data_IF_221400823297
#
_entry.id   IF_221400823297
#
_cell.length_a   1.000
_cell.length_b   1.000
_cell.length_c   1.000
_cell.angle_alpha   90.00
_cell.angle_beta   90.00
_cell.angle_gamma   90.00
#
_symmetry.space_group_name_H-M   'P 1'
#
loop_
_entity.id
_entity.type
_entity.pdbx_description
1 polymer ?
#
# COMPACT_ATOMS: atom_id res chain seq x y z
N UNK A 1 -58.52 -26.75 -30.39
CA UNK A 1 -58.66 -25.78 -30.65
C UNK A 1 -58.69 -24.91 -29.62
N UNK A 2 -57.86 -23.87 -29.92
CA UNK A 2 -57.78 -22.36 -29.75
C UNK A 2 -58.41 -22.08 -28.88
N UNK A 3 -57.92 -21.10 -27.54
CA UNK A 3 -56.80 -20.29 -27.56
C UNK A 3 -56.91 -19.59 -25.63
N UNK A 4 -55.70 -19.02 -25.58
CA UNK A 4 -55.17 -17.70 -25.22
C UNK A 4 -55.48 -17.60 -23.35
N UNK A 5 -54.13 -17.30 -22.69
CA UNK A 5 -53.86 -16.07 -21.43
C UNK A 5 -54.77 -15.61 -20.95
N UNK A 6 -54.44 -15.53 -19.62
CA UNK A 6 -53.55 -14.50 -19.23
C UNK A 6 -53.66 -14.22 -17.13
N UNK A 7 -52.26 -13.96 -16.95
CA UNK A 7 -52.28 -13.68 -15.55
C UNK A 7 -51.40 -14.57 -14.16
N UNK A 8 -50.38 -14.69 -14.23
CA UNK A 8 -49.56 -14.70 -13.46
C UNK A 8 -49.14 -14.06 -13.05
N UNK A 9 -50.27 -13.08 -12.22
CA UNK A 9 -49.67 -11.71 -11.62
C UNK A 9 -48.67 -12.17 -10.61
N UNK A 10 -47.73 -11.83 -10.47
CA UNK A 10 -46.43 -11.07 -9.47
C UNK A 10 -46.96 -10.86 -8.37
N UNK A 11 -47.01 -11.89 -6.89
CA UNK A 11 -46.66 -11.18 -5.66
C UNK A 11 -45.24 -11.20 -5.72
N UNK A 12 -44.99 -9.90 -5.75
CA UNK A 12 -43.71 -9.18 -5.61
C UNK A 12 -44.00 -9.31 -4.13
N UNK A 13 -43.66 -9.46 -2.88
CA UNK A 13 -43.87 -9.01 -1.86
C UNK A 13 -43.19 -7.55 -1.37
N UNK A 14 -43.66 -6.54 -1.22
CA UNK A 14 -43.56 -5.42 -1.24
C UNK A 14 -42.65 -5.15 -0.26
N UNK A 15 -43.05 -5.85 1.20
CA UNK A 15 -41.99 -6.07 2.73
C UNK A 15 -41.15 -6.02 2.58
N UNK A 16 -40.87 -7.28 1.48
CA UNK A 16 -38.99 -7.90 1.61
C UNK A 16 -38.47 -6.97 0.58
N UNK A 17 -38.89 -6.47 -0.47
CA UNK A 17 -38.12 -5.84 -1.28
C UNK A 17 -37.76 -3.72 -0.90
N UNK A 18 -39.22 -3.49 0.15
CA UNK A 18 -38.95 -2.49 1.01
C UNK A 18 -37.62 -2.77 2.02
N UNK A 19 -37.85 -3.47 2.94
CA UNK A 19 -36.65 -4.01 4.00
C UNK A 19 -35.18 -3.99 3.53
N UNK A 20 -35.24 -4.59 2.22
CA UNK A 20 -33.85 -5.19 1.38
C UNK A 20 -33.62 -3.35 0.81
N UNK A 21 -34.30 -2.73 0.36
CA UNK A 21 -34.31 -1.27 0.06
C UNK A 21 -34.15 -0.10 1.36
N UNK A 22 -35.09 -0.44 1.98
CA UNK A 22 -34.29 0.43 3.50
C UNK A 22 -33.27 0.69 4.08
N UNK A 23 -32.90 -1.22 4.25
CA UNK A 23 -31.44 -1.42 4.76
C UNK A 23 -30.02 -0.89 3.74
N UNK A 24 -30.45 -1.27 2.57
CA UNK A 24 -29.54 -0.87 1.60
C UNK A 24 -29.50 1.19 1.65
N UNK A 25 -30.89 1.82 1.18
CA UNK A 25 -30.69 2.93 1.30
C UNK A 25 -29.92 3.78 2.79
N UNK A 26 -30.38 3.00 4.20
CA UNK A 26 -29.55 3.57 5.61
C UNK A 26 -28.27 3.20 5.31
N UNK A 27 -27.77 2.01 4.71
CA UNK A 27 -26.57 1.57 4.58
C UNK A 27 -25.73 2.22 3.71
N UNK A 28 -26.31 2.81 2.65
CA UNK A 28 -25.64 4.34 1.94
C UNK A 28 -25.18 5.43 2.58
N UNK A 29 -26.84 6.04 3.45
CA UNK A 29 -26.71 6.97 4.37
C UNK A 29 -25.72 6.89 4.93
N UNK A 30 -25.54 5.80 6.01
CA UNK A 30 -24.13 5.56 6.84
C UNK A 30 -23.07 5.78 5.98
N UNK A 31 -22.84 5.08 4.83
CA UNK A 31 -21.55 5.23 4.18
C UNK A 31 -21.40 6.78 3.85
N UNK A 32 -22.42 7.59 2.88
CA UNK A 32 -22.29 8.60 2.75
C UNK A 32 -22.14 9.77 3.28
N UNK A 33 -22.56 9.45 5.00
CA UNK A 33 -21.99 10.59 6.25
C UNK A 33 -20.29 10.35 6.64
N UNK A 34 -19.82 9.15 6.36
CA UNK A 34 -18.35 8.80 6.81
C UNK A 34 -17.38 9.91 5.07
N UNK A 35 -18.14 10.68 4.29
CA UNK A 35 -17.66 10.85 3.38
C UNK A 35 -16.18 12.03 3.48
N UNK A 36 -16.20 12.54 4.49
CA UNK A 36 -15.73 13.89 4.51
C UNK A 36 -14.29 13.98 5.22
N UNK A 37 -13.62 12.55 4.88
CA UNK A 37 -12.24 11.80 5.40
C UNK A 37 -11.16 11.92 5.42
N UNK A 38 -10.14 13.00 5.12
CA UNK A 38 -8.73 13.00 5.11
C UNK A 38 -7.97 13.72 6.42
N UNK A 39 -7.68 13.12 7.44
CA UNK A 39 -7.50 13.78 9.06
C UNK A 39 -7.90 12.81 10.14
N UNK A 40 -7.57 12.99 11.76
CA UNK A 40 -8.44 12.35 12.53
C UNK A 40 -9.77 12.52 12.31
N UNK A 41 -10.53 11.50 12.77
CA UNK A 41 -11.96 11.48 12.96
C UNK A 41 -12.36 12.29 14.47
N UNK A 42 -13.48 13.12 13.99
CA UNK A 42 -13.86 13.99 15.03
C UNK A 42 -14.13 13.64 16.54
N UNK A 43 -14.34 12.35 16.39
CA UNK A 43 -14.87 11.27 17.57
C UNK A 43 -13.47 11.03 18.08
N UNK A 44 -12.25 11.35 17.49
CA UNK A 44 -10.96 10.87 18.44
C UNK A 44 -10.27 12.13 18.55
N UNK A 45 -10.57 13.35 18.42
CA UNK A 45 -9.45 14.11 18.13
C UNK A 45 -9.01 14.54 19.95
N UNK A 46 -10.26 14.61 20.38
CA UNK A 46 -9.87 15.18 21.96
C UNK A 46 -8.76 13.76 22.71
N UNK A 47 -9.05 12.54 22.67
CA UNK A 47 -8.59 11.53 22.71
C UNK A 47 -7.07 11.59 22.46
N UNK A 48 -6.95 11.93 21.52
CA UNK A 48 -5.72 12.03 20.60
C UNK A 48 -4.68 13.09 20.88
N UNK A 49 -5.00 14.23 21.08
CA UNK A 49 -4.34 15.19 21.67
C UNK A 49 -4.03 14.86 23.24
N UNK A 50 -5.26 14.18 23.95
CA UNK A 50 -4.31 13.86 25.18
C UNK A 50 -3.19 13.00 25.12
N UNK A 51 -3.43 11.78 24.39
CA UNK A 51 -2.29 10.81 24.26
C UNK A 51 -0.84 11.42 23.65
N UNK A 52 -1.21 12.55 22.41
CA UNK A 52 0.12 12.68 22.06
C UNK A 52 0.87 14.07 22.71
N UNK A 53 0.18 14.61 23.52
CA UNK A 53 0.24 15.06 24.48
C UNK A 53 1.25 14.99 25.80
N UNK A 54 1.49 13.56 25.71
CA UNK A 54 2.72 13.04 26.81
C UNK A 54 4.01 13.15 26.13
N UNK A 55 4.89 13.33 27.12
CA UNK A 55 6.07 13.99 26.89
C UNK A 55 6.72 12.57 26.36
N UNK A 56 6.93 11.22 26.99
CA UNK A 56 7.18 10.18 26.21
C UNK A 56 6.95 9.69 24.75
N UNK A 57 5.92 9.56 24.18
CA UNK A 57 5.38 9.81 23.31
C UNK A 57 5.91 10.78 21.69
N UNK A 58 6.39 12.45 22.63
CA UNK A 58 6.58 13.33 21.92
C UNK A 58 8.45 13.11 21.62
N UNK A 59 9.02 12.61 22.80
CA UNK A 59 10.45 12.10 22.83
C UNK A 59 10.87 10.66 21.73
N UNK A 60 9.80 10.12 21.65
CA UNK A 60 9.51 8.92 20.99
C UNK A 60 9.90 9.43 19.52
N UNK A 61 8.65 10.29 19.17
CA UNK A 61 8.95 10.75 17.72
C UNK A 61 10.24 12.02 17.28
N UNK A 62 10.60 12.46 18.37
CA UNK A 62 11.65 13.47 17.85
C UNK A 62 12.87 12.66 17.87
N UNK A 63 13.32 11.17 18.45
CA UNK A 63 14.51 10.75 18.51
C UNK A 63 14.72 9.82 16.96
N UNK A 64 13.48 9.44 16.19
CA UNK A 64 13.44 8.60 14.93
C UNK A 64 13.59 9.89 14.02
N UNK A 65 13.24 11.09 14.91
CA UNK A 65 12.84 12.13 13.70
C UNK A 65 14.49 12.78 13.21
N UNK A 66 15.06 13.07 14.27
CA UNK A 66 16.78 13.57 14.27
C UNK A 66 17.46 12.10 13.33
N UNK A 67 17.53 11.06 13.55
CA UNK A 67 17.78 9.90 13.15
C UNK A 67 17.99 9.82 11.82
N UNK A 68 17.03 9.83 11.52
CA UNK A 68 16.48 9.89 9.69
C UNK A 68 15.95 10.92 9.35
N UNK A 69 16.91 12.05 9.19
CA UNK A 69 16.77 13.11 8.63
C UNK A 69 17.33 12.63 7.08
N UNK A 70 16.58 13.05 6.06
CA UNK A 70 16.88 12.93 4.80
C UNK A 70 17.38 14.51 3.95
N UNK A 71 18.90 14.82 3.77
CA UNK A 71 19.30 16.00 3.21
C UNK A 71 18.51 16.14 2.21
N UNK A 72 17.91 17.43 2.09
CA UNK A 72 17.31 18.24 1.11
C UNK A 72 18.35 19.49 0.39
N UNK A 73 19.22 19.45 -1.01
CA UNK A 73 19.86 20.02 -1.32
C UNK A 73 19.00 21.72 -1.86
N UNK A 74 17.31 21.12 -1.72
CA UNK A 74 16.30 22.01 -2.24
C UNK A 74 15.27 22.37 -1.17
N UNK A 75 14.73 23.63 -0.64
CA UNK A 75 13.57 23.41 0.02
C UNK A 75 12.18 23.31 -0.35
N UNK A 76 12.40 23.17 -1.83
CA UNK A 76 11.24 23.34 -2.57
C UNK A 76 11.21 21.93 -3.26
N UNK A 77 10.05 21.09 -3.31
CA UNK A 77 9.65 20.39 -4.16
C UNK A 77 9.60 21.14 -5.81
N UNK A 78 10.32 21.01 -6.36
CA UNK A 78 9.58 21.66 -8.07
C UNK A 78 8.21 21.65 -8.05
N UNK A 79 7.22 22.69 -7.90
CA UNK A 79 6.13 22.68 -7.93
C UNK A 79 5.12 21.73 -8.03
N UNK A 80 5.18 20.68 -7.77
CA UNK A 80 3.73 19.44 -8.00
C UNK A 80 2.53 20.48 -7.60
N UNK A 81 1.98 20.58 -8.81
CA UNK A 81 0.76 21.20 -8.95
C UNK A 81 -0.13 21.34 -7.44
N UNK A 82 -0.44 22.61 -6.85
CA UNK A 82 -0.92 22.57 -6.01
C UNK A 82 -1.52 21.69 -5.61
N UNK A 83 -1.16 20.71 -4.37
CA UNK A 83 -2.28 19.97 -3.84
C UNK A 83 -3.16 19.99 -3.37
N UNK A 84 -4.46 19.05 -3.72
CA UNK A 84 -6.07 19.12 -3.45
C UNK A 84 -6.06 19.96 -1.66
N UNK A 85 -6.55 20.94 -1.81
CA UNK A 85 -7.07 21.35 -0.61
C UNK A 85 -7.85 19.88 0.53
N UNK A 86 -7.58 20.21 1.77
CA UNK A 86 -7.67 18.99 2.89
C UNK A 86 -9.55 18.95 2.55
N UNK A 87 -9.97 17.77 2.57
CA UNK A 87 -11.27 17.63 2.26
C UNK A 87 -12.28 18.42 3.61
N UNK A 88 -13.28 18.93 3.59
CA UNK A 88 -14.44 19.99 4.26
C UNK A 88 -14.52 18.86 5.48
N UNK A 89 -14.34 19.17 6.49
CA UNK A 89 -14.61 18.33 7.90
C UNK A 89 -13.09 17.89 9.01
N UNK A 90 -12.25 17.87 8.11
CA UNK A 90 -10.92 17.55 8.40
C UNK A 90 -9.73 18.41 8.69
N UNK A 91 -8.98 18.20 9.68
CA UNK A 91 -7.60 19.26 9.87
C UNK A 91 -6.57 18.18 10.52
N UNK A 92 -5.36 19.10 9.78
CA UNK A 92 -4.56 18.25 10.17
C UNK A 92 -4.00 18.18 11.90
N UNK A 93 -3.17 16.99 12.51
CA UNK A 93 -3.20 17.11 14.05
C UNK A 93 -1.96 18.23 14.27
N UNK A 94 -2.45 18.80 15.50
CA UNK A 94 -1.49 19.28 15.49
C UNK A 94 -0.32 18.96 16.16
N UNK A 95 -0.19 17.37 16.34
CA UNK A 95 1.44 16.32 17.06
C UNK A 95 2.22 16.29 15.85
N UNK A 96 1.61 16.46 14.49
CA UNK A 96 2.78 16.65 13.30
C UNK A 96 3.83 16.86 13.22
N UNK A 97 4.09 18.13 14.04
CA UNK A 97 5.05 18.84 14.01
C UNK A 97 6.25 18.30 15.23
N UNK A 98 5.95 16.80 15.63
CA UNK A 98 6.36 15.77 16.27
C UNK A 98 7.38 15.17 15.39
N UNK A 99 6.99 14.91 13.97
CA UNK A 99 7.63 13.99 13.38
C UNK A 99 8.12 14.68 11.92
N UNK A 100 7.88 16.60 11.97
CA UNK A 100 9.01 17.31 10.85
C UNK A 100 10.51 17.71 11.08
N UNK A 101 10.95 17.36 10.38
CA UNK A 101 12.81 17.69 10.97
C UNK A 101 12.77 19.10 11.08
N UNK A 102 12.07 19.96 10.22
CA UNK A 102 11.83 21.42 10.56
C UNK A 102 11.46 22.27 11.58
N UNK A 103 10.35 21.47 12.29
CA UNK A 103 10.62 21.70 13.31
C UNK A 103 11.47 21.73 14.70
N UNK A 104 12.73 20.84 14.72
CA UNK A 104 13.97 20.77 15.33
C UNK A 104 15.57 21.57 14.65
N UNK A 105 14.48 22.23 13.49
CA UNK A 105 15.44 23.37 12.66
C UNK A 105 16.59 22.80 11.34
N UNK A 106 15.85 21.48 10.65
CA UNK A 106 16.70 20.84 10.20
C UNK A 106 15.43 20.48 8.98
N UNK A 107 16.45 21.02 7.25
CA UNK A 107 16.30 20.37 5.86
C UNK A 107 15.99 18.80 5.78
N UNK A 108 14.00 18.51 5.48
CA UNK A 108 14.80 16.74 5.12
C UNK A 108 13.18 16.89 4.07
N UNK A 109 13.93 15.98 3.37
CA UNK A 109 12.67 15.59 2.31
C UNK A 109 11.87 14.87 2.12
N UNK A 110 11.39 14.01 3.42
CA UNK A 110 10.01 13.72 4.02
C UNK A 110 9.38 14.84 4.53
N UNK A 111 9.41 15.73 4.99
CA UNK A 111 9.15 17.24 5.62
C UNK A 111 8.07 17.62 4.17
N UNK A 112 8.67 17.65 2.80
CA UNK A 112 8.24 17.91 2.02
C UNK A 112 6.79 17.01 1.64
N UNK A 113 6.14 16.09 2.38
CA UNK A 113 5.39 15.65 2.29
C UNK A 113 3.87 16.04 3.53
N UNK A 114 4.56 16.74 3.95
CA UNK A 114 3.65 17.30 5.53
C UNK A 114 2.42 17.64 4.68
N UNK A 115 2.22 18.09 3.80
CA UNK A 115 0.90 18.98 3.28
C UNK A 115 -0.25 17.57 2.83
N UNK A 116 0.71 16.95 2.21
CA UNK A 116 -0.21 15.00 2.27
C UNK A 116 -0.79 14.44 3.32
N UNK A 117 -0.04 15.07 4.66
CA UNK A 117 0.16 13.97 6.15
C UNK A 117 -1.27 15.23 6.97
N UNK A 118 -1.83 13.82 7.93
CA UNK A 118 -3.08 14.43 8.16
C UNK A 118 -2.74 14.09 9.90
N UNK A 119 -1.60 13.13 10.45
CA UNK A 119 -1.45 12.62 11.45
C UNK A 119 -0.12 12.31 11.81
N UNK A 120 0.67 12.03 12.99
CA UNK A 120 2.13 12.18 13.10
C UNK A 120 2.77 11.01 12.54
N UNK A 121 1.72 9.80 12.79
CA UNK A 121 2.21 8.39 12.51
C UNK A 121 2.44 8.09 11.19
N UNK A 122 1.96 8.72 10.18
CA UNK A 122 2.36 8.93 8.93
C UNK A 122 4.05 9.30 8.58
N UNK A 123 4.35 10.38 9.46
CA UNK A 123 5.44 10.77 9.20
C UNK A 123 6.58 9.82 9.85
N UNK A 124 6.01 8.88 11.50
CA UNK A 124 6.97 8.04 12.22
C UNK A 124 6.78 6.59 11.26
N UNK A 125 6.38 6.21 10.48
CA UNK A 125 6.18 5.39 9.97
C UNK A 125 7.23 5.28 8.43
N UNK A 126 6.97 6.73 7.94
CA UNK A 126 8.22 6.61 7.13
C UNK A 126 9.31 7.47 7.47
N UNK A 127 9.65 7.70 8.52
CA UNK A 127 10.97 7.78 9.31
C UNK A 127 11.48 5.90 9.55
N UNK A 128 10.66 5.53 10.10
CA UNK A 128 11.07 3.95 10.60
C UNK A 128 11.27 2.98 9.14
N UNK A 129 11.30 3.64 7.97
CA UNK A 129 11.34 2.98 6.66
C UNK A 129 12.94 3.87 6.76
N UNK A 130 13.24 4.55 6.78
CA UNK A 130 14.53 5.40 6.64
C UNK A 130 15.73 4.53 7.65
N UNK A 131 14.71 4.64 8.64
CA UNK A 131 15.93 3.71 10.01
C UNK A 131 16.18 2.40 9.54
N UNK A 132 14.97 1.62 9.38
CA UNK A 132 15.33 0.32 8.51
C UNK A 132 16.49 0.48 7.71
N UNK A 133 16.34 0.88 6.46
CA UNK A 133 17.40 1.29 5.29
C UNK A 133 18.32 1.48 5.27
N UNK A 134 18.58 2.48 6.55
CA UNK A 134 19.73 2.77 6.92
C UNK A 134 21.03 2.08 7.64
N UNK A 135 19.73 1.21 8.71
CA UNK A 135 20.35 0.12 9.59
C UNK A 135 19.69 -1.03 9.07
N UNK A 136 19.78 -1.65 8.05
CA UNK A 136 18.97 -3.05 7.36
C UNK A 136 20.06 -4.35 8.56
N UNK A 137 18.83 -5.26 9.10
CA UNK A 137 19.14 -6.62 9.44
C UNK A 137 20.34 -6.99 8.37
N UNK A 138 21.41 -7.81 9.24
CA UNK A 138 23.04 -8.17 8.31
C UNK A 138 22.56 -9.04 7.25
N UNK A 139 21.88 -10.15 7.51
CA UNK A 139 21.55 -11.23 6.71
C UNK A 139 20.87 -10.49 5.32
N UNK A 140 19.84 -9.74 5.80
CA UNK A 140 18.96 -9.09 5.17
C UNK A 140 19.95 -7.87 3.46
N UNK A 141 20.83 -7.44 4.78
CA UNK A 141 21.70 -6.43 3.51
C UNK A 141 22.76 -7.50 2.79
N UNK A 142 22.93 -8.34 3.51
CA UNK A 142 23.61 -9.51 2.27
C UNK A 142 23.28 -9.80 0.99
N UNK A 143 21.59 -10.35 1.37
CA UNK A 143 21.07 -10.31 0.33
C UNK A 143 21.10 -9.52 -0.59
N UNK A 144 20.59 -7.94 -0.16
CA UNK A 144 20.29 -7.08 -1.31
C UNK A 144 21.87 -6.52 -1.59
N UNK A 145 23.09 -7.05 -0.98
CA UNK A 145 24.19 -6.94 -1.94
C UNK A 145 24.71 -7.44 -3.22
N UNK A 146 24.14 -9.14 -2.91
CA UNK A 146 24.53 -9.95 -3.63
C UNK A 146 23.08 -9.51 -5.12
N UNK A 147 22.05 -9.29 -4.77
CA UNK A 147 21.16 -8.94 -5.42
C UNK A 147 21.49 -7.70 -6.17
N UNK A 148 22.42 -6.63 -5.70
CA UNK A 148 23.02 -5.66 -6.08
C UNK A 148 24.16 -6.33 -7.42
N UNK A 149 25.16 -6.62 -6.96
CA UNK A 149 26.52 -7.45 -7.77
C UNK A 149 25.26 -7.91 -8.89
N UNK A 150 24.59 -9.24 -8.72
CA UNK A 150 24.66 -9.61 -9.95
C UNK A 150 23.73 -8.67 -11.24
N UNK A 151 22.67 -7.69 -10.40
CA UNK A 151 22.15 -6.84 -11.43
C UNK A 151 22.85 -5.93 -11.93
N UNK A 152 24.17 -5.11 -11.20
CA UNK A 152 24.94 -4.81 -11.47
C UNK A 152 25.58 -4.77 -12.83
N UNK A 153 26.23 -6.21 -12.53
CA UNK A 153 26.67 -7.08 -13.33
C UNK A 153 25.88 -7.33 -15.61
N UNK A 154 24.85 -7.64 -14.63
CA UNK A 154 23.67 -8.09 -15.84
C UNK A 154 23.33 -6.87 -16.30
N UNK A 155 22.99 -5.64 -16.43
CA UNK A 155 22.71 -4.40 -16.55
C UNK A 155 23.73 -3.77 -17.34
N UNK A 156 24.65 -3.70 -16.91
CA UNK A 156 26.04 -3.26 -17.91
C UNK A 156 26.35 -3.61 -18.76
N UNK A 157 26.13 -4.71 -19.57
CA UNK A 157 26.21 -5.01 -20.67
C UNK A 157 24.97 -4.52 -21.50
N UNK A 158 24.26 -4.07 -20.84
CA UNK A 158 22.98 -3.58 -21.98
C UNK A 158 23.37 -2.49 -22.34
N UNK A 159 23.31 -1.97 -23.65
CA UNK A 159 23.46 -0.57 -24.30
C UNK A 159 22.52 0.62 -23.77
N UNK A 160 23.10 1.74 -23.59
CA UNK A 160 21.66 2.85 -23.55
C UNK A 160 20.25 2.82 -23.69
N UNK A 161 19.86 2.46 -24.77
CA UNK A 161 18.72 2.21 -25.25
C UNK A 161 17.82 1.42 -24.66
N UNK A 162 18.51 0.16 -24.52
CA UNK A 162 17.94 -0.97 -23.84
C UNK A 162 17.88 -0.91 -22.36
N UNK A 163 18.67 -0.52 -21.58
CA UNK A 163 18.57 -0.14 -20.09
C UNK A 163 17.37 1.00 -19.91
N UNK A 164 17.30 1.90 -21.06
CA UNK A 164 16.03 2.96 -21.08
C UNK A 164 14.76 1.92 -21.07
N UNK A 165 14.91 1.17 -22.52
CA UNK A 165 13.59 0.50 -22.31
C UNK A 165 13.08 -0.40 -21.06
N UNK A 166 13.95 -1.00 -20.36
CA UNK A 166 13.35 -2.11 -19.05
C UNK A 166 12.77 -0.54 -18.08
N UNK A 167 13.37 0.30 -18.04
CA UNK A 167 12.48 1.63 -17.08
C UNK A 167 11.31 1.83 -18.03
N UNK A 168 11.16 2.16 -19.00
CA UNK A 168 10.15 2.93 -19.85
C UNK A 168 9.07 1.63 -20.03
N UNK A 169 9.38 0.33 -20.48
CA UNK A 169 8.81 -0.46 -21.03
C UNK A 169 7.88 -1.17 -19.32
N UNK A 170 8.62 -1.79 -18.34
CA UNK A 170 8.77 -2.19 -17.22
C UNK A 170 7.66 -1.88 -16.10
N UNK A 171 7.84 0.13 -16.56
CA UNK A 171 6.92 0.67 -15.46
C UNK A 171 5.75 0.47 -15.80
N UNK A 172 4.73 0.82 -15.26
CA UNK A 172 3.04 1.02 -15.47
C UNK A 172 3.08 2.46 -15.60
N UNK A 173 3.65 3.52 -14.83
CA UNK A 173 3.60 4.81 -14.95
C UNK A 173 4.48 5.25 -15.11
N UNK A 174 5.28 6.74 -15.64
CA UNK A 174 6.13 7.87 -15.67
C UNK A 174 6.83 7.55 -13.72
N UNK A 175 7.82 7.11 -13.55
CA UNK A 175 7.80 7.20 -12.58
C UNK A 175 8.88 8.66 -11.81
N UNK A 176 7.96 9.37 -11.88
CA UNK A 176 8.40 10.75 -10.83
C UNK A 176 9.06 11.30 -9.89
N UNK A 177 8.91 9.99 -9.04
CA UNK A 177 9.33 10.14 -7.65
C UNK A 177 10.88 9.54 -7.44
N UNK A 178 11.24 8.83 -8.66
CA UNK A 178 12.78 8.21 -8.59
C UNK A 178 13.26 9.02 -10.12
N UNK A 179 13.04 9.92 -10.41
CA UNK A 179 13.78 10.29 -11.52
C UNK A 179 15.65 10.92 -11.21
N UNK A 180 15.55 11.03 -10.01
CA UNK A 180 16.99 11.74 -9.29
C UNK A 180 17.48 9.74 -9.45
N UNK A 181 17.27 8.72 -9.46
CA UNK A 181 17.95 7.39 -9.63
C UNK A 181 17.42 7.25 -11.21
N UNK A 182 16.83 7.57 -12.14
CA UNK A 182 16.69 7.08 -12.90
C UNK A 182 17.72 7.79 -14.32
N UNK A 183 17.61 9.70 -14.04
CA UNK A 183 18.47 10.31 -15.08
C UNK A 183 20.05 10.14 -15.04
N UNK A 184 20.31 9.26 -14.16
CA UNK A 184 21.63 8.86 -13.72
C UNK A 184 22.02 7.87 -14.06
N UNK A 185 21.74 6.99 -15.00
CA UNK A 185 22.12 5.68 -15.28
C UNK A 185 23.23 5.15 -15.23
N UNK A 186 24.24 5.82 -15.18
CA UNK A 186 25.65 5.64 -14.89
C UNK A 186 26.25 5.46 -13.14
N UNK A 187 25.62 6.44 -12.66
CA UNK A 187 25.53 5.98 -11.13
C UNK A 187 24.55 5.12 -10.67
N UNK A 188 24.05 4.91 -11.27
CA UNK A 188 22.83 3.42 -10.97
C UNK A 188 23.53 2.33 -11.26
N UNK A 189 24.12 2.25 -12.20
CA UNK A 189 24.81 0.90 -12.71
C UNK A 189 26.21 1.04 -11.66
N UNK A 190 27.02 2.11 -11.42
CA UNK A 190 28.05 1.99 -10.54
C UNK A 190 27.70 1.57 -9.29
N UNK A 191 26.51 1.55 -8.53
CA UNK A 191 26.04 1.53 -7.28
C UNK A 191 25.78 -0.23 -7.50
N UNK A 192 25.46 -0.40 -8.38
CA UNK A 192 24.76 -1.99 -8.34
C UNK A 192 26.31 -2.60 -8.40
N UNK A 193 27.42 -2.10 -9.45
CA UNK A 193 28.62 -2.81 -9.42
C UNK A 193 29.55 -3.07 -7.81
N UNK A 194 28.96 -2.05 -7.49
CA UNK A 194 30.16 -1.92 -6.46
C UNK A 194 28.53 -1.62 -4.75
N UNK A 195 28.03 -2.65 -4.79
CA UNK A 195 27.20 -2.72 -3.70
C UNK A 195 27.06 -2.00 -2.70
N UNK A 196 28.79 -2.69 -1.56
CA UNK A 196 29.47 -2.77 -0.84
C UNK A 196 29.89 -1.09 -0.35
N UNK A 197 30.50 -0.31 -1.51
CA UNK A 197 30.77 0.82 -1.52
C UNK A 197 29.96 1.63 -1.22
N UNK A 198 28.46 1.82 -1.11
CA UNK A 198 27.45 2.78 -1.19
C UNK A 198 26.42 2.20 -0.03
N UNK A 199 26.67 3.16 0.76
CA UNK A 199 25.73 3.28 1.98
C UNK A 199 24.33 2.43 1.29
N UNK A 200 24.02 1.51 2.62
CA UNK A 200 22.67 0.84 2.61
C UNK A 200 21.07 1.77 1.71
N UNK A 201 20.89 2.68 2.76
CA UNK A 201 19.75 3.17 2.54
C UNK A 201 20.14 3.65 0.47
N UNK A 202 21.13 3.82 0.03
CA UNK A 202 21.33 4.14 -1.20
C UNK A 202 21.40 2.85 -2.45
N UNK A 203 21.91 2.08 -1.53
CA UNK A 203 21.74 1.27 -2.60
C UNK A 203 20.02 -0.04 -2.71
N UNK A 204 19.71 0.13 -1.32
CA UNK A 204 18.06 -0.72 -0.94
C UNK A 204 17.40 0.38 -1.99
N UNK A 205 17.48 1.94 -2.05
CA UNK A 205 16.71 2.56 -3.01
C UNK A 205 17.17 2.45 -4.78
N UNK A 206 18.22 2.30 -5.07
CA UNK A 206 18.53 1.63 -6.39
C UNK A 206 18.02 0.71 -6.42
N UNK A 207 17.93 -0.41 -5.67
CA UNK A 207 17.23 -1.62 -6.10
C UNK A 207 15.50 -1.56 -6.41
N UNK A 208 14.99 -0.94 -5.13
CA UNK A 208 13.98 -0.98 -5.48
C UNK A 208 13.20 0.08 -7.06
N UNK A 209 14.57 1.01 -7.51
CA UNK A 209 13.96 1.91 -8.64
C UNK A 209 14.25 0.33 -9.78
N UNK A 210 15.02 -0.42 -9.82
CA UNK A 210 15.36 -1.29 -10.72
C UNK A 210 14.47 -2.64 -10.95
N UNK A 211 14.27 -3.53 -9.31
CA UNK A 211 13.58 -4.65 -9.24
C UNK A 211 12.38 -4.34 -9.57
N UNK A 212 11.46 -3.77 -9.47
CA UNK A 212 10.10 -3.29 -9.90
C UNK A 212 9.80 -3.22 -11.55
N UNK A 213 10.59 -2.15 -11.87
CA UNK A 213 10.67 -2.71 -13.73
C UNK A 213 10.95 -3.79 -14.26
N UNK A 214 12.39 -4.30 -13.54
CA UNK A 214 12.20 -5.82 -13.70
C UNK A 214 11.39 -7.05 -13.73
N UNK A 215 11.18 -6.48 -12.51
CA UNK A 215 10.17 -7.71 -12.34
C UNK A 215 8.95 -7.85 -12.24
N UNK A 216 8.57 -6.93 -13.33
CA UNK A 216 7.29 -6.23 -13.66
C UNK A 216 7.36 -7.15 -15.55
N UNK A 217 8.09 -6.61 -16.10
CA UNK A 217 8.75 -7.27 -17.00
C UNK A 217 8.98 -8.99 -17.24
N UNK A 218 9.44 -9.72 -16.16
CA UNK A 218 9.68 -11.18 -15.88
C UNK A 218 8.22 -11.60 -15.50
N UNK A 219 7.11 -10.93 -14.64
CA UNK A 219 6.07 -11.74 -14.20
C UNK A 219 4.84 -11.92 -15.39
N UNK A 220 5.35 -10.62 -16.52
CA UNK A 220 4.07 -10.95 -17.60
C UNK A 220 4.75 -11.39 -18.82
N UNK A 221 6.11 -11.52 -18.59
CA UNK A 221 7.08 -12.57 -19.62
C UNK A 221 6.48 -13.71 -20.46
N UNK A 222 5.99 -13.85 -21.47
CA UNK A 222 5.56 -14.93 -22.69
C UNK A 222 3.97 -15.04 -22.15
N UNK A 223 3.25 -14.29 -21.59
CA UNK A 223 2.14 -14.67 -20.71
C UNK A 223 1.33 -13.17 -21.71
N UNK A 224 -0.27 -13.81 -21.80
CA UNK A 224 -1.23 -12.35 -22.27
C UNK A 224 -0.83 -11.27 -22.38
N UNK A 225 -0.59 -10.97 -20.92
CA UNK A 225 -0.17 -9.89 -20.71
C UNK A 225 1.35 -8.90 -20.89
N UNK A 226 1.78 -10.11 -21.76
CA UNK A 226 3.21 -9.60 -21.85
C UNK A 226 3.54 -8.32 -21.96
N UNK A 227 4.42 -7.49 -21.58
CA UNK A 227 4.76 -6.24 -21.65
C UNK A 227 5.59 -5.85 -23.10
N UNK A 228 6.44 -6.49 -23.13
CA UNK A 228 7.95 -6.44 -24.60
C UNK A 228 6.75 -7.20 -25.35
N UNK A 229 6.28 -8.19 -25.55
CA UNK A 229 5.47 -8.19 -26.78
C UNK A 229 4.43 -7.11 -27.59
N UNK A 230 3.56 -6.21 -26.01
CA UNK A 230 2.55 -5.63 -26.04
C UNK A 230 3.37 -4.31 -27.08
N UNK A 231 5.08 -3.84 -26.48
CA UNK A 231 5.79 -3.28 -27.63
C UNK A 231 5.90 -3.28 -28.75
N UNK A 232 6.10 -4.29 -28.96
CA UNK A 232 6.80 -4.69 -30.26
C UNK A 232 5.35 -4.82 -31.04
N UNK A 233 4.43 -4.92 -30.28
CA UNK A 233 3.22 -4.84 -31.27
C UNK A 233 3.21 -2.99 -31.48
N UNK A 234 3.45 -2.44 -30.82
CA UNK A 234 3.34 -0.46 -30.33
C UNK A 234 4.42 -0.43 -31.84
N UNK A 235 5.17 -1.17 -32.56
CA UNK A 235 6.40 -0.86 -33.37
C UNK A 235 7.51 -0.19 -32.44
N UNK A 236 7.90 -0.94 -31.47
CA UNK A 236 8.89 -0.41 -30.68
C UNK A 236 10.04 -0.71 -30.95
N UNK A 237 11.24 -1.03 -31.02
CA UNK A 237 12.58 -1.99 -30.87
C UNK A 237 12.85 -2.35 -29.72
N UNK A 238 12.23 -3.75 -29.01
CA UNK A 238 12.41 -4.10 -28.02
C UNK A 238 13.49 -5.65 -28.24
N UNK A 239 14.42 -5.91 -29.76
CA UNK A 239 15.15 -6.76 -29.85
C UNK A 239 16.47 -6.85 -28.29
N UNK A 240 17.07 -6.24 -27.85
CA UNK A 240 17.81 -5.89 -27.12
C UNK A 240 17.21 -6.35 -25.88
N UNK A 241 15.74 -5.45 -25.62
CA UNK A 241 15.22 -6.20 -23.93
C UNK A 241 14.48 -7.65 -23.96
N UNK A 242 13.94 -8.60 -25.34
CA UNK A 242 13.54 -8.88 -25.55
C UNK A 242 14.91 -10.11 -25.74
N UNK A 243 16.04 -10.46 -25.70
CA UNK A 243 17.01 -10.81 -25.53
C UNK A 243 17.63 -11.08 -24.02
N UNK A 244 17.84 -10.09 -23.73
CA UNK A 244 18.19 -9.61 -22.42
C UNK A 244 17.50 -10.71 -21.27
N UNK A 245 15.74 -10.15 -21.34
CA UNK A 245 14.89 -10.71 -20.57
C UNK A 245 14.44 -12.38 -20.84
N UNK A 246 14.80 -12.80 -22.11
CA UNK A 246 15.05 -14.30 -22.44
C UNK A 246 16.13 -15.13 -21.84
N UNK A 247 17.48 -14.37 -21.99
CA UNK A 247 18.45 -14.99 -20.74
C UNK A 247 18.22 -14.85 -19.33
N UNK A 248 17.65 -13.83 -19.10
CA UNK A 248 17.46 -13.71 -17.23
C UNK A 248 15.97 -14.50 -16.61
N UNK A 249 15.19 -15.10 -17.68
CA UNK A 249 13.46 -15.72 -17.25
C UNK A 249 14.54 -17.40 -16.89
N UNK A 250 15.49 -17.67 -17.69
CA UNK A 250 15.99 -19.16 -16.88
C UNK A 250 15.74 -19.19 -15.71
N UNK A 251 16.53 -18.01 -15.09
CA UNK A 251 16.52 -17.87 -13.44
C UNK A 251 15.76 -17.48 -12.80
N UNK A 252 14.57 -16.76 -12.93
CA UNK A 252 13.30 -15.79 -12.60
C UNK A 252 12.43 -16.90 -12.67
N UNK A 253 12.19 -17.48 -13.69
CA UNK A 253 11.05 -18.33 -13.81
C UNK A 253 10.63 -19.03 -12.81
N UNK A 254 11.43 -19.99 -12.15
CA UNK A 254 11.10 -21.18 -10.67
C UNK A 254 10.14 -20.09 -9.42
N UNK A 255 10.69 -19.08 -9.56
CA UNK A 255 9.72 -17.47 -8.99
C UNK A 255 9.18 -17.30 -9.23
N UNK A 256 8.34 -17.40 -10.17
CA UNK A 256 6.86 -16.60 -10.77
C UNK A 256 5.99 -16.60 -9.90
N UNK A 257 5.68 -15.71 -8.88
CA UNK A 257 4.02 -15.74 -8.63
C UNK A 257 3.01 -14.93 -9.31
N UNK A 258 2.18 -16.21 -9.57
CA UNK A 258 1.15 -15.37 -10.44
C UNK A 258 0.24 -14.33 -9.81
N UNK A 259 0.09 -13.32 -10.82
CA UNK A 259 -1.00 -12.29 -10.03
C UNK A 259 -2.50 -12.91 -10.30
N UNK A 260 -3.43 -12.85 -9.05
CA UNK A 260 -4.37 -12.68 -9.06
C UNK A 260 -4.80 -12.01 -7.94
N UNK A 261 -6.37 -11.59 -7.99
CA UNK A 261 -7.06 -10.44 -7.42
C UNK A 261 -7.94 -11.81 -6.35
N UNK A 262 -6.95 -11.92 -5.31
CA UNK A 262 -7.52 -12.81 -4.22
C UNK A 262 -9.11 -12.89 -4.26
N UNK A 263 -9.66 -14.18 -4.21
CA UNK A 263 -11.28 -14.56 -4.31
C UNK A 263 -11.41 -14.35 -3.04
N UNK A 264 -12.28 -13.76 -2.32
CA UNK A 264 -12.83 -13.37 -0.60
C UNK A 264 -12.14 -12.58 -0.13
N UNK A 265 -10.94 -11.63 -1.06
CA UNK A 265 -11.26 -10.37 -0.70
C UNK A 265 -12.17 -9.76 -0.38
N UNK A 266 -12.16 -8.70 1.09
CA UNK A 266 -13.43 -7.81 0.94
C UNK A 266 -14.17 -6.89 -0.14
N UNK A 267 -13.18 -6.91 -1.45
CA UNK A 267 -13.39 -6.60 -2.25
C UNK A 267 -13.72 -7.10 -3.36
N UNK A 268 -13.46 -8.50 -3.40
CA UNK A 268 -13.40 -9.35 -4.33
C UNK A 268 -15.37 -9.25 -5.30
N UNK A 269 -15.27 -8.90 -6.14
CA UNK A 269 -16.50 -9.27 -6.77
C UNK A 269 -17.94 -10.00 -6.21
N UNK A 270 -17.31 -11.08 -5.47
CA UNK A 270 -18.54 -11.97 -5.32
C UNK A 270 -18.90 -11.62 -3.86
N UNK A 271 -17.77 -11.48 -2.65
CA UNK A 271 -17.85 -10.80 -1.71
C UNK A 271 -19.11 -9.80 -1.84
N UNK A 272 -18.66 -8.38 -2.60
CA UNK A 272 -19.68 -7.53 -2.59
C UNK A 272 -20.97 -7.60 -3.20
N UNK A 273 -21.47 -8.48 -3.81
CA UNK A 273 -22.42 -8.42 -4.24
C UNK A 273 -22.92 -9.64 -3.60
N UNK A 274 -22.32 -10.65 -2.76
CA UNK A 274 -23.31 -11.13 -1.72
C UNK A 274 -23.40 -10.03 -0.22
N UNK A 275 -22.73 -8.68 -0.02
CA UNK A 275 -23.35 -8.08 0.52
C UNK A 275 -24.61 -7.32 0.22
N UNK A 276 -24.25 -6.75 -0.91
CA UNK A 276 -25.80 -6.18 -1.86
C UNK A 276 -26.98 -6.75 -1.55
N UNK A 277 -26.43 -8.24 -1.82
CA UNK A 277 -28.04 -8.86 -1.67
C UNK A 277 -28.48 -9.16 -0.46
N UNK A 278 -27.27 -8.82 0.55
CA UNK A 278 -27.68 -8.78 2.16
C UNK A 278 -27.38 -9.27 2.99
N UNK A 279 -26.15 -10.54 2.57
CA UNK A 279 -25.58 -11.13 3.29
C UNK A 279 -24.87 -10.64 4.77
N UNK A 280 -24.69 -11.31 5.92
CA UNK A 280 -24.34 -10.51 7.06
C UNK A 280 -23.11 -10.47 6.96
N UNK A 281 -22.72 -8.97 7.36
CA UNK A 281 -21.62 -8.50 7.61
C UNK A 281 -21.16 -8.22 9.03
N UNK A 282 -19.74 -9.43 9.28
CA UNK A 282 -19.09 -9.17 10.60
C UNK A 282 -18.82 -7.93 11.21
N UNK A 283 -18.89 -7.76 12.39
CA UNK A 283 -18.03 -6.28 12.56
C UNK A 283 -16.68 -5.91 12.11
N UNK A 284 -16.31 -6.91 11.87
CA UNK A 284 -14.58 -6.69 11.57
C UNK A 284 -15.10 -6.32 10.26
N UNK A 285 -15.71 -6.76 8.96
CA UNK A 285 -16.22 -6.38 7.56
C UNK A 285 -16.97 -4.53 7.40
N UNK A 286 -17.30 -4.55 8.67
CA UNK A 286 -18.17 -3.45 8.46
C UNK A 286 -17.57 -2.20 8.36
N UNK A 287 -16.41 -2.25 8.84
CA UNK A 287 -15.54 -0.69 9.07
C UNK A 287 -14.73 -0.81 7.35
N UNK A 288 -14.33 -2.06 6.64
CA UNK A 288 -14.16 -1.99 5.66
C UNK A 288 -15.43 -1.87 4.09
N UNK A 289 -16.28 -2.63 4.50
CA UNK A 289 -17.37 -2.61 3.40
C UNK A 289 -17.49 -0.93 3.23
N UNK A 290 -18.31 -0.16 4.15
CA UNK A 290 -18.79 1.14 4.29
C UNK A 290 -17.54 2.17 3.64
N UNK A 291 -16.46 1.59 3.46
CA UNK A 291 -15.23 2.64 2.58
C UNK A 291 -15.12 2.28 1.08
N UNK A 292 -15.73 1.19 0.77
CA UNK A 292 -15.50 0.86 -0.67
C UNK A 292 -16.60 1.96 -1.05
N UNK A 293 -18.19 2.10 -0.79
CA UNK A 293 -18.69 2.68 -1.09
C UNK A 293 -18.74 3.93 -1.29
N UNK A 294 -17.77 4.57 -0.46
CA UNK A 294 -17.41 5.65 -0.06
C UNK A 294 -16.81 6.00 -1.51
N UNK A 295 -16.04 5.30 -1.97
CA UNK A 295 -15.17 5.52 -3.66
C UNK A 295 -16.16 5.72 -4.82
N UNK A 296 -17.39 4.79 -4.89
CA UNK A 296 -18.39 4.39 -5.92
C UNK A 296 -19.25 5.75 -5.59
N UNK A 297 -19.87 6.44 -4.77
CA UNK A 297 -20.16 7.87 -5.12
C UNK A 297 -19.85 9.40 -5.05
N UNK A 298 -18.74 9.19 -6.11
CA UNK A 298 -18.15 10.10 -6.45
C UNK A 298 -18.43 10.55 -7.81
N UNK A 299 -19.08 9.43 -8.22
CA UNK A 299 -19.80 9.33 -9.93
C UNK A 299 -21.41 9.64 -9.45
N UNK A 300 -21.48 10.57 -10.12
CA UNK A 300 -23.22 10.86 -10.75
C UNK A 300 -24.13 9.64 -11.51
N UNK A 301 -23.08 8.69 -11.77
CA UNK A 301 -23.39 7.69 -12.61
C UNK A 301 -24.22 6.42 -11.61
N UNK A 302 -25.15 5.27 -12.49
CA UNK A 302 -25.28 4.09 -11.78
C UNK A 302 -23.99 3.58 -11.45
N UNK A 303 -23.93 3.31 -10.38
CA UNK A 303 -22.92 2.19 -9.29
C UNK A 303 -22.73 1.39 -10.82
N UNK A 304 -21.54 0.64 -11.32
CA UNK A 304 -21.03 -0.02 -12.00
C UNK A 304 -21.30 -1.39 -11.29
N UNK A 305 -22.31 -2.43 -12.35
CA UNK A 305 -22.39 -3.75 -11.74
C UNK A 305 -21.14 -4.56 -11.34
N UNK A 306 -19.88 -3.80 -11.76
CA UNK A 306 -18.30 -4.91 -11.65
C UNK A 306 -17.41 -3.37 -11.20
N UNK A 307 -17.14 -3.23 -10.13
CA UNK A 307 -16.18 -2.06 -9.26
C UNK A 307 -14.84 -2.44 -10.07
N UNK A 308 -14.62 -1.19 -11.48
CA UNK A 308 -13.29 -1.18 -11.79
C UNK A 308 -12.24 -1.03 -10.38
N UNK A 309 -11.90 -1.31 -9.76
CA UNK A 309 -10.93 -1.65 -8.94
C UNK A 309 -9.99 -1.85 -9.78
N UNK A 310 -8.98 -0.50 -10.57
CA UNK A 310 -7.80 -0.26 -10.75
C UNK A 310 -7.30 0.66 -9.85
N UNK A 311 -6.23 1.26 -8.96
CA UNK A 311 -5.83 2.04 -8.93
C UNK A 311 -6.62 3.37 -8.93
N UNK A 312 -7.35 3.48 -8.43
CA UNK A 312 -7.95 4.94 -8.84
C UNK A 312 -7.63 6.02 -8.94
N UNK A 313 -7.50 5.91 -10.54
CA UNK A 313 -7.18 7.36 -11.32
C UNK A 313 -8.39 8.03 -11.38
N UNK A 314 -8.39 9.37 -10.36
CA UNK A 314 -9.67 10.14 -10.50
C UNK A 314 -8.73 11.50 -10.95
N UNK A 315 -9.35 11.74 -12.23
CA UNK A 315 -8.94 13.05 -13.42
C UNK A 315 -9.68 13.81 -13.18
N UNK A 316 -8.99 14.74 -11.50
CA UNK A 316 -9.95 16.09 -11.59
C UNK A 316 -10.17 16.62 -12.71
N UNK A 317 -11.54 17.90 -13.51
CA UNK A 317 -11.45 18.38 -14.02
C UNK A 317 -10.74 19.11 -14.88
N UNK A 318 -9.52 18.97 -14.59
CA UNK A 318 -8.48 19.98 -15.23
C UNK A 318 -7.48 18.90 -16.03
N UNK A 319 -8.16 17.42 -15.88
CA UNK A 319 -7.32 16.16 -16.23
C UNK A 319 -6.36 16.12 -15.85
N UNK A 320 -6.12 16.42 -14.51
CA UNK A 320 -4.95 16.02 -13.10
C UNK A 320 -5.25 14.61 -12.56
N UNK A 321 -4.45 13.68 -12.67
CA UNK A 321 -4.28 12.33 -11.83
C UNK A 321 -4.60 12.09 -10.56
N UNK A 322 -5.16 12.34 -9.45
CA UNK A 322 -5.03 12.51 -8.17
C UNK A 322 -5.19 10.64 -7.79
N UNK A 323 -4.28 10.30 -6.78
CA UNK A 323 -3.94 9.13 -6.30
C UNK A 323 -4.71 9.31 -4.26
N UNK A 324 -5.49 8.52 -4.24
CA UNK A 324 -6.69 8.67 -3.18
C UNK A 324 -5.85 7.61 -2.01
N UNK A 325 -5.08 8.00 -0.89
CA UNK A 325 -4.85 7.31 0.15
C UNK A 325 -5.44 8.26 1.59
N UNK A 326 -6.36 7.51 2.27
CA UNK A 326 -6.97 7.55 3.54
C UNK A 326 -6.24 6.80 4.63
N UNK A 327 -6.17 7.39 5.84
CA UNK A 327 -5.61 6.81 7.06
C UNK A 327 -6.02 5.50 7.49
N UNK A 328 -7.12 4.78 7.11
CA UNK A 328 -7.95 3.25 7.71
C UNK A 328 -8.08 2.81 6.26
N UNK A 329 -7.58 3.32 5.11
CA UNK A 329 -7.71 3.07 4.06
C UNK A 329 -7.43 1.45 3.90
N UNK A 330 -6.84 0.44 4.40
CA UNK A 330 -7.05 -1.26 4.77
C UNK A 330 -7.71 -1.97 2.89
N UNK A 331 -8.33 -0.95 2.72
CA UNK A 331 -9.03 -2.05 1.66
C UNK A 331 -8.49 -1.95 0.27
N UNK A 332 -6.88 -0.98 -0.16
CA UNK A 332 -6.25 -1.20 -1.24
C UNK A 332 -5.60 -3.06 -0.76
N UNK A 333 -5.54 -3.34 0.20
CA UNK A 333 -4.39 -4.98 0.79
C UNK A 333 -4.98 -5.96 -0.17
N UNK A 334 -5.80 -5.89 -0.59
CA UNK A 334 -5.71 -7.14 -1.53
C UNK A 334 -5.69 -7.47 -2.70
N UNK A 335 -4.74 -5.90 -3.57
CA UNK A 335 -3.93 -6.45 -4.76
C UNK A 335 -2.97 -6.89 -4.09
N UNK A 336 -3.12 -8.17 -4.37
CA UNK A 336 -1.73 -8.88 -4.11
C UNK A 336 -1.05 -8.23 -5.40
N UNK A 337 -0.35 -7.40 -5.36
CA UNK A 337 0.46 -6.09 -6.06
C UNK A 337 1.55 -6.74 -6.97
N UNK A 338 1.25 -6.61 -8.32
CA UNK A 338 1.95 -7.45 -9.12
C UNK A 338 3.01 -6.96 -9.16
N UNK A 339 3.23 -5.99 -8.70
CA UNK A 339 4.68 -4.97 -7.87
C UNK A 339 5.31 -5.97 -7.02
N UNK A 340 4.59 -6.29 -6.25
CA UNK A 340 5.10 -6.81 -5.03
C UNK A 340 5.76 -8.46 -5.25
N UNK A 341 5.27 -9.55 -5.75
CA UNK A 341 5.07 -10.49 -6.67
C UNK A 341 6.47 -10.49 -7.82
N UNK A 342 6.20 -9.53 -8.28
CA UNK A 342 7.87 -9.02 -9.76
C UNK A 342 8.45 -9.08 -9.02
N UNK A 343 8.71 -7.68 -8.06
CA UNK A 343 10.38 -7.62 -6.58
C UNK A 343 10.65 -9.06 -6.31
N UNK A 344 9.80 -9.42 -5.61
CA UNK A 344 9.89 -10.68 -5.01
C UNK A 344 10.92 -12.00 -6.43
N UNK A 345 10.02 -12.43 -7.18
CA UNK A 345 10.53 -12.42 -8.49
C UNK A 345 11.62 -12.21 -9.18
N UNK A 346 11.93 -10.97 -9.45
CA UNK A 346 12.87 -10.67 -9.69
C UNK A 346 14.01 -10.82 -8.35
N UNK A 347 14.05 -10.25 -7.23
CA UNK A 347 15.26 -10.53 -6.03
C UNK A 347 15.67 -12.03 -5.60
N UNK A 348 14.37 -12.80 -5.59
CA UNK A 348 14.53 -14.50 -5.58
C UNK A 348 15.36 -15.27 -6.53
N UNK A 349 14.98 -14.93 -7.76
CA UNK A 349 15.65 -15.06 -9.20
C UNK A 349 17.07 -14.56 -9.11
N UNK A 350 17.66 -13.47 -8.90
CA UNK A 350 18.67 -13.36 -8.91
C UNK A 350 19.91 -13.46 -7.35
N UNK A 351 19.18 -14.55 -6.29
CA UNK A 351 19.57 -14.81 -5.40
C UNK A 351 19.99 -16.13 -5.98
N UNK A 352 19.35 -16.89 -6.51
CA UNK A 352 19.02 -18.29 -7.05
C UNK A 352 20.35 -18.31 -7.95
N UNK A 353 20.23 -17.36 -9.54
CA UNK A 353 21.32 -16.91 -10.29
C UNK A 353 22.46 -16.55 -9.54
N UNK A 354 22.96 -16.22 -8.50
CA UNK A 354 24.17 -16.26 -7.57
C UNK A 354 24.74 -17.51 -6.85
N UNK A 355 23.40 -18.27 -6.80
CA UNK A 355 24.01 -19.65 -5.85
C UNK A 355 24.20 -19.11 -4.32
N UNK A 356 23.27 -18.18 -4.25
CA UNK A 356 23.31 -17.61 -2.73
C UNK A 356 20.84 -17.59 -2.00
N UNK A 357 20.88 -18.34 -2.31
CA UNK A 357 19.42 -18.88 -1.86
C UNK A 357 19.32 -19.00 -0.32
N UNK A 358 20.27 -20.02 0.08
CA UNK A 358 20.49 -19.75 1.57
C UNK A 358 20.07 -18.44 2.31
N UNK A 359 20.37 -17.10 2.00
CA UNK A 359 20.57 -16.02 2.63
C UNK A 359 18.73 -15.57 2.92
N UNK A 360 18.20 -16.43 2.48
CA UNK A 360 16.42 -16.44 2.10
C UNK A 360 15.61 -17.88 2.19
N UNK A 361 16.54 -18.53 2.54
CA UNK A 361 15.42 -19.90 2.72
C UNK A 361 14.43 -20.35 3.25
N UNK A 362 14.01 -19.54 4.35
CA UNK A 362 12.80 -19.54 5.29
C UNK A 362 11.86 -18.71 4.87
N UNK A 363 10.79 -18.75 5.02
CA UNK A 363 9.62 -17.77 4.95
C UNK A 363 9.87 -16.48 5.80
N UNK A 364 10.32 -16.58 7.10
CA UNK A 364 10.46 -15.28 7.60
C UNK A 364 11.84 -14.44 6.81
N UNK A 365 12.13 -14.96 6.56
CA UNK A 365 13.49 -14.38 5.92
C UNK A 365 13.25 -13.77 4.64
N UNK A 366 12.11 -14.48 3.68
CA UNK A 366 11.57 -14.28 2.15
C UNK A 366 10.80 -12.87 2.75
N UNK A 367 10.27 -12.69 4.12
CA UNK A 367 9.34 -11.81 4.37
C UNK A 367 10.06 -10.33 4.65
N UNK A 368 11.06 -10.89 5.66
CA UNK A 368 11.93 -9.54 5.78
C UNK A 368 12.43 -8.61 5.16
N UNK A 369 13.19 -9.85 3.77
CA UNK A 369 13.62 -9.44 2.53
C UNK A 369 13.06 -8.83 1.42
N UNK A 370 11.58 -8.58 1.50
CA UNK A 370 10.67 -7.82 1.41
C UNK A 370 9.66 -7.17 1.38
N UNK A 371 9.85 -7.17 2.72
CA UNK A 371 9.55 -6.04 3.77
C UNK A 371 10.76 -4.89 3.65
N UNK A 372 12.31 -5.03 3.56
CA UNK A 372 13.40 -4.50 2.74
C UNK A 372 12.93 -3.65 1.58
N UNK A 373 12.80 -4.35 0.49
CA UNK A 373 12.65 -4.42 -0.67
C UNK A 373 11.82 -3.47 -1.35
N UNK A 374 10.10 -3.99 -1.08
CA UNK A 374 9.39 -3.18 -1.31
C UNK A 374 8.47 -2.12 -0.10
N UNK A 375 8.91 -2.95 1.04
CA UNK A 375 7.72 -1.91 1.96
C UNK A 375 8.51 -0.90 2.63
N UNK A 376 9.73 -0.82 2.75
CA UNK A 376 10.43 0.29 3.14
C UNK A 376 10.65 1.62 2.44
N UNK A 377 10.17 1.68 1.14
CA UNK A 377 10.44 2.05 -0.14
C UNK A 377 9.31 3.73 0.74
N UNK A 378 9.67 4.75 1.40
CA UNK A 378 9.34 5.95 1.74
C UNK A 378 8.93 7.19 0.53
N UNK A 379 9.51 6.78 -0.69
CA UNK A 379 9.68 7.76 -1.65
C UNK A 379 8.41 6.91 -2.47
N UNK A 380 8.14 6.35 -3.03
CA UNK A 380 6.89 5.65 -3.52
C UNK A 380 5.70 5.88 -3.52
N UNK A 381 5.39 5.41 -2.33
CA UNK A 381 3.45 5.57 -1.69
C UNK A 381 3.16 5.82 -0.41
N UNK A 382 4.03 6.62 0.31
CA UNK A 382 3.68 7.17 1.78
C UNK A 382 3.12 5.88 2.82
N UNK A 383 3.00 6.43 3.89
CA UNK A 383 2.56 5.44 5.10
C UNK A 383 2.11 3.63 4.53
N UNK A 384 1.45 4.15 3.58
CA UNK A 384 0.59 2.38 3.57
C UNK A 384 1.16 1.38 3.03
N UNK A 385 2.73 1.55 2.71
CA UNK A 385 3.30 0.41 1.66
C UNK A 385 3.57 -0.67 2.57
N UNK A 386 3.99 -0.85 3.88
CA UNK A 386 3.95 -2.00 5.04
C UNK A 386 2.79 -2.58 4.66
N UNK A 387 1.77 -2.11 4.66
CA UNK A 387 0.41 -2.91 5.20
C UNK A 387 -0.11 -3.23 3.64
N UNK A 388 0.08 -2.87 2.60
CA UNK A 388 0.29 -3.41 1.24
C UNK A 388 0.67 -4.80 1.24
N UNK A 389 2.56 -4.26 1.65
CA UNK A 389 3.23 -5.49 0.98
C UNK A 389 3.29 -6.70 2.22
N UNK A 390 2.88 -6.47 3.27
CA UNK A 390 2.95 -7.48 4.26
C UNK A 390 1.63 -8.85 3.75
N UNK A 391 0.24 -8.16 3.13
CA UNK A 391 -0.13 -9.35 2.81
C UNK A 391 0.40 -9.92 1.24
N UNK A 392 0.68 -9.02 0.28
CA UNK A 392 1.34 -9.79 -0.56
C UNK A 392 2.49 -10.57 -0.55
N UNK A 393 2.92 -10.20 0.55
CA UNK A 393 4.39 -11.57 0.55
C UNK A 393 3.84 -12.67 1.44
N UNK A 394 2.93 -12.37 2.49
CA UNK A 394 2.24 -14.15 2.23
C UNK A 394 1.71 -14.46 1.27
N UNK A 395 1.30 -14.10 0.03
CA UNK A 395 0.86 -14.87 -1.26
C UNK A 395 2.37 -15.07 -1.90
N UNK A 396 3.69 -14.65 -1.86
CA UNK A 396 4.78 -14.68 -2.12
C UNK A 396 5.11 -16.22 -1.72
N UNK A 397 5.26 -16.34 -0.49
CA UNK A 397 5.54 -17.50 0.55
C UNK A 397 4.80 -18.39 0.23
N UNK A 398 3.41 -18.22 0.38
CA UNK A 398 2.95 -18.94 -0.48
C UNK A 398 3.03 -20.15 -1.67
N UNK A 399 3.32 -19.44 -2.47
CA UNK A 399 3.70 -20.09 -4.27
C UNK A 399 4.88 -20.34 -4.28
N UNK A 400 6.37 -19.42 -3.36
CA UNK A 400 7.54 -19.41 -3.20
C UNK A 400 7.73 -20.69 -2.26
N UNK A 401 7.67 -20.60 -0.97
CA UNK A 401 7.97 -20.85 -0.52
C UNK A 401 7.35 -22.40 0.01
N UNK A 402 6.13 -22.45 -0.66
CA UNK A 402 5.25 -23.68 -0.56
C UNK A 402 4.58 -24.23 1.09
N UNK A 403 4.06 -22.72 1.94
CA UNK A 403 3.68 -22.59 2.83
C UNK A 403 1.83 -23.03 2.80
N UNK A 404 1.19 -22.68 3.53
CA UNK A 404 -0.28 -22.57 3.47
C UNK A 404 -0.27 -21.11 3.90
N UNK A 405 -1.30 -20.43 2.27
CA UNK A 405 -1.43 -19.20 2.63
C UNK A 405 -2.30 -18.59 3.55
N UNK A 406 -1.59 -17.36 4.63
CA UNK A 406 -2.50 -17.09 5.77
C UNK A 406 -2.96 -15.56 5.62
N UNK A 407 -4.34 -15.32 5.62
CA UNK A 407 -5.12 -14.55 5.46
C UNK A 407 -5.17 -13.76 7.00
N UNK A 408 -5.21 -12.74 7.13
CA UNK A 408 -5.09 -11.92 8.37
C UNK A 408 -6.06 -10.84 8.58
N UNK A 409 -6.93 -10.60 9.43
CA UNK A 409 -7.67 -9.27 9.69
C UNK A 409 -7.23 -7.81 9.86
N UNK A 410 -7.36 -6.88 9.30
CA UNK A 410 -6.72 -5.94 10.10
C UNK A 410 -6.00 -5.88 11.50
N UNK A 411 -6.66 -5.77 12.18
CA UNK A 411 -6.31 -5.75 13.58
C UNK A 411 -4.68 -6.76 14.25
N UNK A 412 -5.14 -7.76 13.41
CA UNK A 412 -3.82 -8.85 13.12
C UNK A 412 -2.95 -8.23 12.58
N UNK A 413 -3.16 -7.87 11.14
CA UNK A 413 -2.10 -7.16 10.82
C UNK A 413 -1.28 -5.79 10.97
N UNK A 414 -2.03 -5.09 12.14
CA UNK A 414 -1.74 -3.81 12.89
C UNK A 414 -0.76 -4.23 13.66
N UNK A 415 -0.85 -5.36 14.13
CA UNK A 415 0.03 -6.28 14.56
C UNK A 415 1.19 -7.24 14.30
N UNK A 416 1.42 -7.29 13.39
CA UNK A 416 2.22 -8.41 12.38
C UNK A 416 3.09 -7.14 12.36
N UNK A 417 2.65 -6.07 11.31
CA UNK A 417 3.70 -4.93 10.44
C UNK A 417 4.68 -4.68 11.11
N UNK A 418 4.44 -4.29 12.44
CA UNK A 418 5.30 -3.80 13.93
C UNK A 418 6.59 -4.66 13.91
N UNK A 419 5.85 -5.77 14.48
CA UNK A 419 7.13 -7.37 14.85
C UNK A 419 7.86 -7.93 13.73
N UNK A 420 7.77 -7.08 12.02
CA UNK A 420 8.75 -8.06 11.21
C UNK A 420 9.01 -6.62 10.77
N UNK A 421 8.61 -4.99 11.07
CA UNK A 421 9.86 -4.29 10.65
C UNK A 421 10.78 -4.01 11.47
N UNK A 422 10.59 -4.40 12.99
CA UNK A 422 11.49 -4.65 14.56
C UNK A 422 12.43 -5.70 14.05
N UNK A 423 12.27 -6.99 13.09
CA UNK A 423 13.17 -8.16 12.13
C UNK A 423 13.94 -7.38 11.26
N UNK A 424 13.72 -6.15 11.02
CA UNK A 424 14.25 -5.72 9.66
C UNK A 424 15.27 -5.07 9.55
N UNK A 425 15.52 -4.49 10.89
CA UNK A 425 16.71 -3.36 11.50
C UNK A 425 18.10 -4.38 12.53
N UNK A 426 18.94 -3.98 11.96
CA UNK A 426 19.90 -4.57 13.05
C UNK A 426 19.82 -4.60 14.53
N UNK A 427 19.84 -6.04 14.95
CA UNK A 427 19.44 -5.22 16.55
C UNK A 427 20.64 -5.10 17.31
N UNK A 428 21.82 -5.24 16.39
CA UNK A 428 23.03 -4.30 17.53
C UNK A 428 23.29 -3.28 17.34
N UNK A 429 22.35 -2.70 16.54
CA UNK A 429 22.46 -0.90 15.84
C UNK A 429 21.34 -0.16 17.14
N UNK A 430 22.41 0.85 17.61
CA UNK A 430 21.52 2.07 18.03
C UNK A 430 20.12 2.44 17.58
N UNK A 431 19.84 1.99 16.17
CA UNK A 431 18.42 2.32 15.57
C UNK A 431 17.51 1.02 16.17
N UNK A 432 17.84 0.44 16.40
CA UNK A 432 17.19 -1.08 16.84
C UNK A 432 16.16 -1.09 17.78
N UNK A 433 16.55 -0.10 18.96
CA UNK A 433 15.17 0.39 20.07
C UNK A 433 14.47 1.56 19.64
N UNK A 434 15.47 2.23 18.57
CA UNK A 434 14.26 3.67 18.07
C UNK A 434 12.86 3.00 17.22
N UNK A 435 13.64 1.89 16.60
CA UNK A 435 12.48 1.54 15.24
C UNK A 435 11.00 0.90 16.43
N UNK A 436 11.81 0.12 17.67
CA UNK A 436 10.45 -0.65 18.38
C UNK A 436 9.50 0.24 18.76
N UNK A 437 10.34 1.52 19.39
CA UNK A 437 9.22 2.48 20.32
C UNK A 437 8.26 3.16 19.40
N UNK A 438 8.87 3.36 18.17
CA UNK A 438 7.78 4.13 17.48
C UNK A 438 6.60 2.93 16.58
N UNK A 439 7.40 2.14 16.49
CA UNK A 439 6.73 0.71 15.72
C UNK A 439 5.49 0.49 17.47
N UNK A 440 6.06 0.41 18.27
CA UNK A 440 4.57 0.02 19.83
C UNK A 440 3.96 1.59 19.53
N UNK A 441 4.47 2.50 19.62
CA UNK A 441 3.71 3.91 19.96
C UNK A 441 2.96 4.08 18.51
N UNK A 442 3.40 3.43 17.16
CA UNK A 442 2.45 3.33 16.00
C UNK A 442 0.80 2.56 16.23
N UNK A 443 1.20 1.16 16.83
CA UNK A 443 0.58 0.43 17.10
C UNK A 443 -0.44 0.78 18.17
N UNK A 444 0.02 1.20 19.38
CA UNK A 444 -1.11 1.59 20.45
C UNK A 444 -2.01 2.88 19.79
N UNK A 445 -1.46 3.59 18.89
CA UNK A 445 -2.24 4.57 18.60
C UNK A 445 -3.28 4.17 17.41
N UNK A 446 -3.25 3.27 16.84
CA UNK A 446 -3.86 2.47 16.04
C UNK A 446 -5.10 1.76 16.43
N UNK A 447 -4.30 0.98 17.83
CA UNK A 447 -5.32 0.09 18.57
C UNK A 447 -6.40 1.12 18.95
N UNK A 448 -6.17 2.16 19.39
CA UNK A 448 -7.05 3.88 20.11
C UNK A 448 -8.22 4.01 18.97
N UNK A 449 -7.24 4.33 17.93
CA UNK A 449 -8.40 4.67 16.63
C UNK A 449 -9.47 3.98 16.36
N UNK A 450 -9.08 2.34 16.76
CA UNK A 450 -10.26 1.35 16.48
C UNK A 450 -11.10 1.06 17.21
N UNK A 451 -10.68 1.04 18.47
CA UNK A 451 -11.48 1.34 20.06
C UNK A 451 -12.61 2.39 19.70
N UNK A 452 -12.15 3.69 19.67
CA UNK A 452 -12.66 4.80 19.51
C UNK A 452 -13.92 4.87 18.28
N UNK A 453 -13.45 4.28 17.30
CA UNK A 453 -14.00 4.19 15.87
C UNK A 453 -15.50 3.08 16.08
N UNK A 454 -15.43 1.69 17.32
CA UNK A 454 -16.32 1.22 17.44
C UNK A 454 -17.57 1.43 18.68
N UNK A 455 -16.67 2.52 19.48
CA UNK A 455 -17.55 3.18 20.67
C UNK A 455 -18.46 4.47 19.71
N UNK A 456 -18.25 5.15 18.82
CA UNK A 456 -18.88 5.49 17.87
C UNK A 456 -19.98 5.67 17.26
N UNK A 457 -19.65 3.95 16.47
CA UNK A 457 -20.51 3.34 15.65
C UNK A 457 -21.67 3.11 16.78
N UNK A 458 -21.31 2.50 18.18
CA UNK A 458 -22.47 1.88 19.33
C UNK A 458 -23.04 3.06 19.70
N UNK A 459 -22.54 4.22 20.14
CA UNK A 459 -23.25 5.54 20.26
C UNK A 459 -24.14 6.26 19.43
N UNK A 460 -23.78 6.02 17.86
CA UNK A 460 -24.89 6.30 17.18
C UNK A 460 -26.05 5.39 16.59
N UNK A 461 -25.62 4.08 16.79
CA UNK A 461 -26.59 3.51 16.71
C UNK A 461 -27.48 3.13 17.82
N UNK A 462 -27.27 3.81 19.14
CA UNK A 462 -28.48 4.05 20.39
C UNK A 462 -28.99 5.35 19.90
N UNK A 463 -28.51 6.15 19.36
CA UNK A 463 -29.18 7.56 19.15
C UNK A 463 -30.33 7.27 18.08
N UNK A 464 -30.24 6.23 17.13
CA UNK A 464 -30.84 5.86 15.96
C UNK A 464 -32.17 5.16 16.88
N UNK A 465 -31.60 4.49 17.51
CA UNK A 465 -32.84 3.47 18.64
C UNK A 465 -33.86 4.11 18.96
N UNK A 466 -33.28 5.24 19.61
CA UNK A 466 -33.80 6.20 20.41
C UNK A 466 -35.21 7.50 19.53
N UNK A 467 -34.49 7.46 18.48
CA UNK A 467 -34.75 8.56 17.38
C UNK A 467 -36.11 8.07 16.51
N UNK A 468 -36.34 6.59 16.75
CA UNK A 468 -37.27 6.38 16.11
C UNK A 468 -38.39 6.26 16.62
N UNK A 469 -39.51 7.00 16.49
CA UNK A 469 -40.86 6.96 16.95
C UNK A 469 -41.20 5.58 17.20
N UNK A 470 -41.48 5.49 18.55
CA UNK A 470 -42.73 3.89 18.40
C UNK A 470 -43.94 4.14 18.48
N UNK A 471 -44.39 3.71 17.53
CA UNK A 471 -45.57 3.98 16.75
C UNK A 471 -46.83 3.57 17.91
N UNK A 472 -48.15 4.60 18.30
CA UNK A 472 -48.45 4.14 19.35
C UNK A 472 -49.41 2.76 18.93
N UNK A 473 -48.74 2.13 20.51
CA UNK A 473 -50.04 0.52 20.35
C UNK A 473 -51.74 1.33 20.34
N UNK A 474 -52.01 1.34 18.93
CA UNK A 474 -53.28 0.95 19.01
C UNK A 474 -53.73 0.08 20.18
N UNK A 475 -53.97 0.57 21.29
CA UNK A 475 -55.36 -0.20 21.92
C UNK A 475 -56.46 -0.17 21.58
N UNK A 476 -57.31 -1.44 21.23
CA UNK A 476 -58.43 -1.72 21.21
C UNK A 476 -59.40 -1.63 19.33
#
# INVERSE_FOLDING_TARGET
MFTKLNKLSKIIDPFSNATKMFTRQRFIGFSLEGIQNRGISTYAVDRFNEEWDKLEKQEIAKAITLNTIVSTPHFKRQEVALQPPFPPGKKQHPSIKYGLAETYGHLCQVDKIKDQVVCVEHLLLMRTAVAVTRKPHPKIYEAAITIGSILGKELSKLDKQTLASLFEIGSSIKESRSQDVLEDQRRLISILQDPEKAPPQQLLRVLEVVLSPFGMLANTYGGKFCKIQKAKQEGKDVSGLESFMGEMMLSLKPFHVPYIKSSGAPYAHLQMQQYRLGAQISEGELVTVNHYLECCTQKEGLIPEIPQLRSVVVKDPTGRTLHLHDHLNLPHFFDVSGTTGAVMQAALGLLHRAGRSDLVESPKAIMLLGMVLAGCNFYKQGYHNYYEVYPALQWVIHHVGEEKFKELAPIQLLQAVPEVLKGCVDPSSEMSPIVSEVMDLVTEHFELHYELYKQHLREKAQQEQESTPTTPSNTI
#
